data_IF_438950695967
#
_entry.id   IF_438950695967
#
_cell.length_a   1.000
_cell.length_b   1.000
_cell.length_c   1.000
_cell.angle_alpha   90.00
_cell.angle_beta   90.00
_cell.angle_gamma   90.00
#
_symmetry.space_group_name_H-M   'P 1'
#
loop_
_entity.id
_entity.type
_entity.pdbx_description
1 polymer ?
#
# COMPACT_ATOMS: atom_id res chain seq x y z
N UNK A 1 19.85 36.91 13.96
CA UNK A 1 19.01 35.09 13.95
C UNK A 1 19.64 34.53 12.81
N UNK A 2 19.94 33.14 12.75
CA UNK A 2 20.20 32.04 11.58
C UNK A 2 19.55 31.84 11.10
N UNK A 3 18.70 31.96 9.66
CA UNK A 3 17.95 31.95 8.62
C UNK A 3 17.85 29.60 9.23
N UNK A 4 16.52 29.26 8.45
CA UNK A 4 16.37 28.14 8.05
C UNK A 4 17.24 27.42 7.21
N UNK A 5 18.07 26.04 7.87
CA UNK A 5 19.12 25.58 7.01
C UNK A 5 17.96 24.04 6.78
N UNK A 6 18.55 23.08 5.25
CA UNK A 6 18.17 22.49 4.69
C UNK A 6 17.79 21.34 6.04
N UNK A 7 18.84 21.06 6.58
CA UNK A 7 18.54 19.88 7.55
C UNK A 7 17.43 20.32 8.46
N UNK A 8 16.63 21.82 9.03
CA UNK A 8 15.59 21.83 9.41
C UNK A 8 14.61 21.53 8.67
N UNK A 9 14.39 21.24 7.09
CA UNK A 9 13.29 20.43 6.72
C UNK A 9 12.60 19.53 7.04
N UNK A 10 11.37 19.59 7.37
CA UNK A 10 10.19 18.64 7.29
C UNK A 10 9.36 18.56 6.82
N UNK A 11 8.57 17.40 6.28
CA UNK A 11 7.49 17.11 6.01
C UNK A 11 6.38 16.15 6.22
N UNK A 12 4.81 16.97 6.61
CA UNK A 12 4.26 15.79 7.27
C UNK A 12 3.06 15.49 6.87
N UNK A 13 2.17 14.40 6.82
CA UNK A 13 1.46 13.83 6.43
C UNK A 13 -0.15 14.88 7.91
N UNK A 14 -0.96 15.23 7.23
CA UNK A 14 -1.83 15.81 7.59
C UNK A 14 -2.84 14.85 8.38
N UNK A 15 -2.83 15.64 9.69
CA UNK A 15 -4.21 13.94 10.18
C UNK A 15 -5.14 14.32 9.99
N UNK A 16 -5.42 15.15 9.60
CA UNK A 16 -6.96 15.11 9.12
C UNK A 16 -7.14 13.80 7.87
N UNK A 17 -6.30 14.08 7.14
CA UNK A 17 -6.29 13.07 6.35
C UNK A 17 -6.83 11.02 6.24
N UNK A 18 -6.10 11.17 7.68
CA UNK A 18 -6.35 9.33 8.06
C UNK A 18 -7.75 9.57 8.51
N UNK A 19 -8.30 11.02 8.50
CA UNK A 19 -9.96 10.39 9.02
C UNK A 19 -10.85 11.32 8.42
N UNK A 20 -10.89 12.16 7.85
CA UNK A 20 -11.57 12.71 6.95
C UNK A 20 -11.92 12.00 5.67
N UNK A 21 -12.70 11.32 5.38
CA UNK A 21 -13.07 10.27 4.10
C UNK A 21 -13.16 10.93 2.90
N UNK A 22 -13.17 12.33 2.72
CA UNK A 22 -13.00 12.71 2.05
C UNK A 22 -11.48 13.43 1.38
N UNK A 23 -10.60 13.15 2.67
CA UNK A 23 -8.78 13.11 2.40
C UNK A 23 -8.38 12.26 2.36
N UNK A 24 -8.78 11.03 2.73
CA UNK A 24 -8.44 9.96 2.75
C UNK A 24 -7.50 9.39 1.56
N UNK A 25 -8.18 9.52 0.82
CA UNK A 25 -7.00 9.72 -1.27
C UNK A 25 -6.29 10.78 -0.67
N UNK A 26 -4.72 10.11 -0.45
CA UNK A 26 -4.02 11.40 -0.26
C UNK A 26 -3.11 11.81 -1.91
N UNK A 27 -3.17 13.16 -2.13
CA UNK A 27 -2.79 13.62 -2.82
C UNK A 27 -1.21 13.30 -3.39
N UNK A 28 -0.73 13.11 -4.29
CA UNK A 28 0.55 12.25 -4.60
C UNK A 28 1.55 13.45 -4.32
N UNK A 29 2.53 12.64 -3.39
CA UNK A 29 3.84 13.59 -2.40
C UNK A 29 4.67 12.98 -3.45
N UNK A 30 5.72 13.73 -4.31
CA UNK A 30 7.24 13.65 -4.77
C UNK A 30 8.30 14.66 -4.38
N UNK A 31 9.11 13.79 -4.27
CA UNK A 31 10.47 14.27 -3.68
C UNK A 31 11.57 14.37 -4.41
N UNK A 32 12.71 15.43 -4.26
CA UNK A 32 13.44 15.08 -5.21
C UNK A 32 14.63 16.54 -5.06
N UNK A 33 15.92 16.26 -5.07
CA UNK A 33 16.93 17.25 -4.81
C UNK A 33 18.06 17.04 -5.68
N UNK A 34 18.80 17.94 -5.84
CA UNK A 34 19.96 18.34 -6.94
C UNK A 34 20.78 19.58 -6.35
N UNK A 35 22.46 18.96 -6.28
CA UNK A 35 23.34 19.99 -5.91
C UNK A 35 24.03 20.29 -7.21
N UNK A 36 23.60 21.39 -7.39
CA UNK A 36 23.96 21.98 -8.79
C UNK A 36 25.38 23.37 -8.52
N UNK A 37 26.14 23.09 -9.13
CA UNK A 37 27.14 24.48 -8.95
C UNK A 37 26.58 25.44 -10.29
N UNK A 38 26.95 26.52 -10.09
CA UNK A 38 26.88 27.71 -10.98
C UNK A 38 27.66 28.05 -11.88
N UNK A 39 26.84 28.66 -12.68
CA UNK A 39 27.69 28.76 -14.03
C UNK A 39 27.48 30.26 -14.34
N UNK A 40 28.49 30.94 -15.45
CA UNK A 40 28.05 31.95 -15.82
C UNK A 40 26.71 32.61 -17.20
N UNK A 41 26.50 31.62 -17.41
CA UNK A 41 25.67 31.20 -18.32
C UNK A 41 24.25 30.23 -18.00
N UNK A 42 24.27 29.98 -17.26
CA UNK A 42 23.11 29.18 -16.66
C UNK A 42 24.01 27.91 -16.72
N UNK A 43 23.74 26.51 -15.18
CA UNK A 43 23.46 25.25 -15.18
C UNK A 43 22.79 24.37 -15.42
N UNK A 44 22.64 23.65 -16.83
CA UNK A 44 21.75 22.34 -16.58
C UNK A 44 21.86 22.02 -15.73
N UNK A 45 20.70 21.39 -15.14
CA UNK A 45 20.40 20.25 -13.86
C UNK A 45 19.43 20.07 -14.51
N UNK A 46 18.73 18.02 -14.10
CA UNK A 46 17.78 17.72 -14.21
C UNK A 46 17.56 17.65 -12.89
N UNK A 47 16.26 17.48 -11.86
CA UNK A 47 16.32 17.08 -10.77
C UNK A 47 15.24 15.57 -11.19
N UNK A 48 15.84 14.65 -10.08
CA UNK A 48 15.07 13.32 -10.83
C UNK A 48 14.04 13.16 -9.32
N UNK A 49 13.05 13.04 -9.72
CA UNK A 49 12.20 12.88 -8.51
C UNK A 49 11.50 11.57 -8.25
N UNK A 50 11.32 11.37 -7.17
CA UNK A 50 10.47 10.05 -6.52
C UNK A 50 8.94 10.23 -6.06
N UNK A 51 8.10 9.05 -6.02
CA UNK A 51 6.15 9.54 -5.22
C UNK A 51 6.98 8.81 -3.92
N UNK A 52 6.29 9.54 -3.20
CA UNK A 52 6.22 8.91 -1.66
C UNK A 52 4.84 8.20 -1.43
N UNK A 53 4.02 8.29 -2.45
CA UNK A 53 2.73 8.28 -1.85
C UNK A 53 2.02 6.98 -2.54
N UNK A 54 1.32 6.17 -2.07
CA UNK A 54 1.06 4.81 -2.46
C UNK A 54 -0.61 4.47 -2.52
N UNK A 55 -0.97 3.52 -3.71
CA UNK A 55 -2.54 3.33 -3.44
C UNK A 55 -2.25 1.85 -3.16
N UNK A 56 -3.14 1.10 -2.65
CA UNK A 56 -3.16 -0.64 -2.40
C UNK A 56 -4.86 -0.60 -2.53
N UNK A 57 -4.89 -1.44 -3.33
CA UNK A 57 -6.52 -1.91 -3.60
C UNK A 57 -6.50 -3.57 -3.17
N UNK A 58 -7.23 -3.69 -2.16
CA UNK A 58 -7.50 -5.21 -1.62
C UNK A 58 -8.85 -5.54 -2.52
N UNK A 59 -8.89 -6.71 -2.76
CA UNK A 59 -9.75 -8.08 -3.56
C UNK A 59 -9.75 -8.64 -2.62
N UNK A 60 -11.41 -8.76 -2.59
CA UNK A 60 -11.79 -9.93 -1.87
C UNK A 60 -12.77 -11.06 -2.48
N UNK A 61 -12.39 -12.19 -2.77
CA UNK A 61 -13.25 -13.38 -3.58
C UNK A 61 -13.48 -14.51 -3.07
N UNK A 62 -14.44 -14.88 -2.87
CA UNK A 62 -14.83 -16.44 -2.10
C UNK A 62 -14.63 -17.27 -3.57
N UNK A 63 -13.59 -18.44 -3.62
CA UNK A 63 -13.43 -19.79 -4.21
C UNK A 63 -14.83 -20.19 -4.49
N UNK A 64 -15.81 -20.63 -4.41
CA UNK A 64 -16.81 -21.32 -4.56
C UNK A 64 -17.71 -20.34 -5.58
N UNK A 65 -17.15 -18.74 -5.51
CA UNK A 65 -18.13 -17.84 -6.62
C UNK A 65 -19.42 -17.07 -5.71
N UNK A 66 -19.29 -17.62 -4.65
CA UNK A 66 -20.36 -16.57 -3.93
C UNK A 66 -19.79 -15.00 -3.69
N UNK A 67 -21.11 -14.41 -3.81
CA UNK A 67 -20.69 -12.69 -3.75
C UNK A 67 -20.26 -12.31 -2.67
N UNK A 68 -19.10 -11.75 -2.61
CA UNK A 68 -18.58 -10.73 -1.29
C UNK A 68 -18.34 -9.41 -1.64
N UNK A 69 -18.99 -8.94 -0.58
CA UNK A 69 -19.03 -7.39 -0.23
C UNK A 69 -18.04 -6.71 0.56
N UNK A 70 -17.15 -5.85 0.07
CA UNK A 70 -16.13 -4.87 0.54
C UNK A 70 -16.60 -4.49 1.85
N UNK A 71 -18.23 -3.82 1.86
CA UNK A 71 -18.62 -3.36 3.01
C UNK A 71 -18.84 -4.30 4.59
N UNK A 72 -18.78 -5.71 4.09
CA UNK A 72 -18.83 -6.33 5.58
C UNK A 72 -17.54 -6.61 5.78
N UNK A 73 -16.78 -5.77 5.22
CA UNK A 73 -15.11 -5.72 6.49
C UNK A 73 -14.51 -4.89 6.69
N UNK A 74 -13.78 -4.73 7.45
CA UNK A 74 -12.96 -3.65 7.94
C UNK A 74 -11.52 -3.39 7.35
N UNK A 75 -10.80 -3.05 6.82
CA UNK A 75 -9.73 -2.65 6.43
C UNK A 75 -9.08 -1.91 7.16
N UNK A 76 -7.53 -2.59 7.20
CA UNK A 76 -6.60 -1.19 7.94
C UNK A 76 -5.71 -1.78 7.70
N UNK A 77 -4.31 -0.74 7.35
CA UNK A 77 -2.92 -0.58 7.11
C UNK A 77 -2.26 0.30 8.55
N UNK A 78 -1.62 -0.17 9.56
CA UNK A 78 -0.90 0.43 10.22
C UNK A 78 0.53 0.54 9.74
N UNK A 79 1.32 1.54 10.17
CA UNK A 79 2.62 2.17 10.04
C UNK A 79 3.03 3.38 10.14
N UNK A 80 4.62 3.51 10.83
CA UNK A 80 5.04 4.89 11.39
C UNK A 80 5.97 5.06 10.19
N UNK A 81 4.97 6.45 9.64
CA UNK A 81 5.25 6.94 8.25
C UNK A 81 5.07 7.85 7.63
N UNK A 82 4.50 8.58 8.54
CA UNK A 82 3.88 10.41 8.20
C UNK A 82 4.90 11.55 8.63
N UNK A 83 6.10 11.30 8.88
CA UNK A 83 6.98 12.51 9.20
C UNK A 83 8.36 12.35 8.23
N UNK A 84 8.55 13.64 7.31
CA UNK A 84 9.84 12.93 6.67
C UNK A 84 10.98 13.90 7.03
N UNK A 85 12.30 13.61 7.14
CA UNK A 85 13.19 14.46 6.83
C UNK A 85 13.53 15.19 5.69
N UNK A 86 15.00 15.96 5.75
CA UNK A 86 15.28 16.78 4.61
C UNK A 86 15.80 15.86 3.40
N UNK A 87 16.21 14.84 3.26
CA UNK A 87 16.80 14.01 2.62
C UNK A 87 15.97 12.54 2.34
N UNK A 88 14.03 12.71 3.12
CA UNK A 88 13.01 12.15 2.46
C UNK A 88 13.09 10.61 3.22
N UNK A 89 13.67 10.39 3.99
CA UNK A 89 14.03 9.66 4.79
C UNK A 89 12.93 9.87 6.71
N UNK A 90 12.40 8.31 6.48
CA UNK A 90 10.96 8.68 7.29
C UNK A 90 11.63 8.93 8.78
N UNK A 91 10.67 10.01 9.84
CA UNK A 91 11.15 10.18 11.18
C UNK A 91 10.32 9.54 12.53
N UNK A 92 10.37 8.60 13.26
CA UNK A 92 9.27 8.10 13.80
C UNK A 92 8.67 8.76 14.34
N UNK A 93 7.14 9.19 14.18
CA UNK A 93 6.02 9.79 14.46
C UNK A 93 4.74 9.38 15.16
N UNK A 94 5.24 7.75 15.76
CA UNK A 94 4.03 7.25 15.98
C UNK A 94 3.12 6.74 15.24
N UNK A 95 2.94 5.23 15.06
CA UNK A 95 1.67 4.14 14.36
C UNK A 95 0.28 5.09 13.70
N UNK A 96 0.43 5.21 12.20
CA UNK A 96 -1.11 5.68 12.22
C UNK A 96 -1.71 4.35 11.41
N UNK A 97 -3.10 4.69 11.27
CA UNK A 97 -3.88 3.63 10.61
C UNK A 97 -4.51 4.16 9.78
N UNK A 98 -4.11 3.45 8.45
CA UNK A 98 -5.02 3.87 6.90
C UNK A 98 -5.99 3.04 7.09
N UNK A 99 -7.06 3.83 6.37
CA UNK A 99 -7.95 3.00 6.55
C UNK A 99 -9.05 3.54 4.68
N UNK A 100 -9.79 2.59 4.43
CA UNK A 100 -10.17 2.90 2.76
C UNK A 100 -10.73 4.08 2.78
N UNK A 101 -10.62 5.14 1.60
CA UNK A 101 -10.72 6.28 0.71
C UNK A 101 -12.00 5.31 -0.18
N UNK A 102 -12.04 4.12 -0.71
CA UNK A 102 -13.18 3.79 -1.31
C UNK A 102 -13.28 2.16 -0.60
N UNK A 103 -14.63 1.42 -1.08
CA UNK A 103 -14.98 0.45 -0.21
C UNK A 103 -16.33 0.04 -1.32
N UNK A 104 -16.31 -1.20 -1.77
CA UNK A 104 -17.58 -1.43 -2.42
C UNK A 104 -17.54 -3.46 -3.09
N UNK A 105 -18.02 -3.50 -3.48
CA UNK A 105 -18.44 -4.53 -4.51
C UNK A 105 -18.12 -4.47 -6.14
N UNK A 106 -17.69 -5.07 -6.97
CA UNK A 106 -17.17 -4.89 -8.41
C UNK A 106 -17.25 -6.31 -8.88
N UNK A 107 -17.63 -6.75 -10.39
CA UNK A 107 -18.15 -7.79 -11.15
C UNK A 107 -17.16 -7.82 -11.95
N UNK A 108 -15.99 -9.31 -11.48
CA UNK A 108 -15.05 -9.52 -12.29
C UNK A 108 -14.88 -10.60 -13.45
N UNK A 109 -16.19 -11.36 -13.57
CA UNK A 109 -16.36 -12.06 -14.91
C UNK A 109 -18.13 -12.74 -14.70
N UNK A 110 -18.32 -13.74 -15.28
CA UNK A 110 -19.48 -14.34 -15.49
C UNK A 110 -19.20 -15.76 -15.48
N UNK A 111 -19.24 -16.85 -14.81
CA UNK A 111 -19.35 -18.22 -14.53
C UNK A 111 -20.09 -18.77 -15.76
N UNK A 112 -19.69 -20.03 -16.54
CA UNK A 112 -20.37 -20.99 -17.16
C UNK A 112 -21.36 -20.86 -17.18
N UNK A 113 -22.05 -20.78 -16.28
CA UNK A 113 -23.53 -20.99 -15.49
C UNK A 113 -24.44 -19.55 -15.96
N UNK A 114 -23.88 -18.52 -16.15
CA UNK A 114 -24.36 -17.46 -16.47
C UNK A 114 -24.13 -16.37 -15.00
N UNK A 115 -23.77 -17.12 -13.60
CA UNK A 115 -23.45 -16.44 -12.59
C UNK A 115 -22.59 -15.19 -12.51
N UNK A 116 -22.71 -14.28 -12.64
CA UNK A 116 -21.70 -12.72 -11.95
C UNK A 116 -21.17 -13.40 -10.88
N UNK A 117 -19.38 -13.67 -10.88
CA UNK A 117 -18.59 -13.19 -9.81
C UNK A 117 -18.44 -12.13 -9.10
N UNK A 118 -19.38 -11.72 -8.34
CA UNK A 118 -18.78 -10.57 -7.52
C UNK A 118 -17.55 -10.81 -6.15
N UNK A 119 -16.90 -9.90 -5.93
CA UNK A 119 -15.90 -8.92 -5.61
C UNK A 119 -15.96 -8.24 -4.73
N UNK A 120 -15.56 -8.10 -2.88
CA UNK A 120 -15.39 -7.01 -2.18
C UNK A 120 -14.32 -6.47 -2.64
N UNK A 121 -14.32 -5.03 -2.28
CA UNK A 121 -13.18 -4.24 -2.65
C UNK A 121 -12.90 -3.07 -1.32
N UNK A 122 -11.48 -2.94 -1.93
CA UNK A 122 -11.21 -2.17 -0.24
C UNK A 122 -10.06 -0.69 -1.00
N UNK A 123 -9.74 0.45 -1.39
CA UNK A 123 -8.92 0.88 -1.37
C UNK A 123 -8.13 1.77 -0.94
N UNK A 124 -6.62 1.72 0.09
CA UNK A 124 -6.22 2.22 0.73
C UNK A 124 -4.71 3.36 -0.06
N UNK A 125 -4.96 4.74 0.51
CA UNK A 125 -4.00 5.26 0.28
C UNK A 125 -2.96 5.34 1.51
N UNK A 126 -1.80 5.72 1.44
CA UNK A 126 -0.50 5.20 2.32
C UNK A 126 1.09 6.21 1.95
N UNK A 127 1.65 6.54 3.04
CA UNK A 127 2.80 7.15 2.70
C UNK A 127 3.80 6.27 2.40
N UNK A 128 4.92 7.03 2.38
CA UNK A 128 6.19 5.79 1.38
C UNK A 128 6.12 4.72 2.18
N UNK A 129 6.48 3.69 1.91
CA UNK A 129 6.28 1.61 2.07
C UNK A 129 8.08 2.19 2.22
N UNK A 130 8.26 1.46 3.61
CA UNK A 130 9.89 1.40 4.02
C UNK A 130 10.20 0.24 4.14
N UNK A 131 11.16 -0.15 3.41
CA UNK A 131 12.36 -2.09 4.18
C UNK A 131 12.54 -2.21 5.87
N UNK A 132 12.91 -1.29 6.45
CA UNK A 132 13.19 -0.91 7.55
C UNK A 132 11.81 -0.73 8.32
N UNK A 133 10.64 -0.17 7.90
CA UNK A 133 9.31 -0.09 8.98
C UNK A 133 8.74 -1.65 9.01
N UNK A 134 7.68 -2.04 9.67
CA UNK A 134 6.97 -2.97 9.49
C UNK A 134 5.31 -2.72 9.80
N UNK A 135 4.99 -2.21 8.44
CA UNK A 135 3.17 -1.85 8.34
C UNK A 135 2.56 -3.27 8.23
N UNK A 136 1.34 -3.17 8.95
CA UNK A 136 0.77 -4.21 9.06
C UNK A 136 -0.68 -4.70 8.42
N UNK A 137 -0.83 -5.24 7.34
CA UNK A 137 -2.27 -5.55 6.40
C UNK A 137 -3.05 -5.71 7.72
N UNK A 138 -4.40 -5.55 8.23
CA UNK A 138 -5.57 -6.39 8.84
C UNK A 138 -6.67 -6.10 8.13
N UNK A 139 -7.38 -7.04 7.72
CA UNK A 139 -8.87 -7.26 7.49
C UNK A 139 -9.76 -8.03 8.69
N UNK A 140 -10.60 -7.05 8.84
CA UNK A 140 -12.06 -8.37 10.36
C UNK A 140 -13.50 -7.73 9.35
N UNK A 141 -13.90 -9.30 9.73
CA UNK A 141 -15.23 -9.41 9.40
C UNK A 141 -16.04 -8.15 10.70
N UNK A 142 -17.22 -7.51 9.62
CA UNK A 142 -17.54 -6.88 10.22
C UNK A 142 -18.87 -7.85 11.92
N UNK A 143 -19.03 -8.71 11.20
CA UNK A 143 -20.31 -9.79 11.95
C UNK A 143 -19.51 -9.99 13.40
N UNK A 144 -18.37 -10.79 13.48
CA UNK A 144 -17.76 -11.52 14.62
C UNK A 144 -16.40 -10.48 15.02
N UNK A 145 -15.98 -9.55 14.33
CA UNK A 145 -14.74 -9.31 14.23
C UNK A 145 -13.78 -9.75 14.25
N UNK A 146 -13.37 -10.81 13.74
CA UNK A 146 -12.59 -12.19 13.54
C UNK A 146 -11.58 -11.28 12.57
N UNK A 147 -10.03 -11.65 12.52
CA UNK A 147 -8.99 -11.07 11.50
C UNK A 147 -9.38 -12.38 10.50
N UNK A 148 -9.25 -11.90 9.78
CA UNK A 148 -9.00 -13.09 8.56
C UNK A 148 -8.06 -12.77 8.16
N UNK A 149 -7.61 -11.51 8.15
CA UNK A 149 -6.04 -11.73 6.74
C UNK A 149 -5.04 -10.43 8.52
N UNK A 150 -4.16 -10.82 8.50
CA UNK A 150 -3.20 -9.83 9.58
C UNK A 150 -1.91 -10.27 9.34
N UNK A 151 -1.15 -9.58 8.22
CA UNK A 151 0.40 -9.42 7.59
C UNK A 151 0.93 -8.83 7.38
N UNK A 152 2.22 -8.76 8.04
CA UNK A 152 3.35 -8.02 7.35
C UNK A 152 3.47 -7.35 6.10
N UNK A 153 2.96 -6.20 5.64
CA UNK A 153 2.91 -5.85 4.30
C UNK A 153 3.95 -5.51 3.45
N UNK A 154 5.19 -5.33 3.95
CA UNK A 154 6.40 -5.56 3.20
C UNK A 154 6.74 -6.40 2.67
N UNK A 155 6.81 -7.43 3.66
CA UNK A 155 7.23 -9.00 3.29
C UNK A 155 6.82 -9.40 2.09
N UNK A 156 5.17 -9.18 1.85
CA UNK A 156 4.06 -9.67 1.17
C UNK A 156 4.38 -8.92 -0.25
N UNK A 157 4.68 -7.88 -0.31
CA UNK A 157 5.11 -7.14 -1.49
C UNK A 157 6.04 -7.35 -2.19
N UNK A 158 7.43 -7.71 -1.10
CA UNK A 158 8.54 -7.78 -1.93
C UNK A 158 8.44 -9.54 -2.12
N UNK A 159 7.20 -10.18 -1.93
CA UNK A 159 7.57 -11.43 -3.02
C UNK A 159 7.03 -10.89 -4.15
N UNK A 160 6.33 -10.28 -4.53
CA UNK A 160 6.23 -9.74 -5.84
C UNK A 160 7.06 -8.85 -6.84
N UNK A 161 7.95 -8.73 -5.84
CA UNK A 161 9.53 -8.32 -6.73
C UNK A 161 10.48 -10.15 -7.55
N UNK A 162 9.38 -9.99 -8.43
CA UNK A 162 9.98 -10.93 -9.53
C UNK A 162 11.43 -10.78 -10.26
N UNK A 163 11.69 -12.28 -9.66
CA UNK A 163 13.38 -12.46 -10.90
C UNK A 163 13.51 -11.23 -11.80
N UNK A 164 12.52 -11.31 -12.52
CA UNK A 164 12.62 -10.40 -13.32
C UNK A 164 13.28 -8.49 -12.89
N UNK A 165 13.34 -8.61 -11.83
CA UNK A 165 13.89 -7.09 -11.08
C UNK A 165 14.76 -8.06 -9.96
N UNK A 166 15.64 -9.25 -10.05
CA UNK A 166 16.18 -9.57 -9.04
C UNK A 166 17.64 -8.70 -8.81
N UNK A 167 17.84 -7.97 -9.28
CA UNK A 167 19.20 -6.61 -9.53
C UNK A 167 18.20 -5.61 -8.61
N UNK A 168 17.15 -5.05 -8.46
CA UNK A 168 16.70 -3.70 -8.54
C UNK A 168 16.67 -3.83 -6.59
N UNK A 169 17.32 -3.06 -6.12
CA UNK A 169 16.91 -2.92 -4.49
C UNK A 169 15.35 -2.98 -4.22
N UNK A 170 15.55 -3.86 -2.98
CA UNK A 170 14.31 -3.73 -2.30
C UNK A 170 13.64 -2.53 -2.15
N UNK A 171 14.73 -1.56 -1.26
CA UNK A 171 14.12 -0.14 -1.11
C UNK A 171 13.57 0.43 -2.65
N UNK A 172 14.04 0.32 -3.59
CA UNK A 172 14.11 0.95 -4.93
C UNK A 172 12.52 0.09 -5.53
N UNK A 173 12.75 -1.10 -5.64
CA UNK A 173 11.21 -1.67 -5.86
C UNK A 173 10.28 -1.27 -5.08
N UNK A 174 10.00 -0.70 -3.96
CA UNK A 174 8.90 -0.40 -3.12
C UNK A 174 8.41 1.07 -3.12
N UNK A 175 9.70 1.85 -3.74
CA UNK A 175 9.88 3.29 -4.36
C UNK A 175 9.30 3.33 -6.00
N UNK A 176 9.46 2.70 -6.61
CA UNK A 176 9.19 2.80 -7.79
C UNK A 176 7.62 2.28 -8.35
N UNK A 177 7.46 1.37 -7.56
CA UNK A 177 5.88 0.83 -7.88
C UNK A 177 4.79 1.57 -6.67
N UNK A 178 3.76 2.02 -7.08
CA UNK A 178 3.15 3.30 -6.34
C UNK A 178 1.62 2.43 -6.53
N UNK A 179 1.02 1.98 -7.19
CA UNK A 179 -0.05 1.18 -7.53
C UNK A 179 0.25 -0.63 -7.22
N UNK A 180 -0.95 -0.91 -6.07
CA UNK A 180 -0.34 -2.63 -5.84
C UNK A 180 -1.83 -3.01 -6.11
N UNK A 181 -2.09 -4.02 -6.50
CA UNK A 181 -3.65 -4.58 -6.55
C UNK A 181 -3.32 -6.20 -6.11
N UNK A 182 -4.43 -6.54 -4.42
CA UNK A 182 -4.19 -7.46 -3.91
C UNK A 182 -5.47 -8.23 -3.85
N UNK A 183 -5.32 -9.76 -4.50
CA UNK A 183 -6.59 -10.54 -4.12
C UNK A 183 -6.26 -11.66 -3.23
N UNK A 184 -7.15 -11.61 -2.43
CA UNK A 184 -7.32 -12.59 -1.39
C UNK A 184 -8.71 -13.80 -1.47
N UNK A 185 -8.04 -14.90 -1.65
CA UNK A 185 -9.26 -15.75 -1.79
C UNK A 185 -9.23 -16.28 -0.42
N UNK A 186 -10.73 -16.39 -0.24
CA UNK A 186 -11.78 -16.61 0.77
C UNK A 186 -12.49 -18.58 0.80
N UNK A 187 -12.07 -19.11 1.71
CA UNK A 187 -12.88 -20.57 2.13
C UNK A 187 -14.89 -20.22 2.46
N UNK A 188 -15.34 -21.23 2.45
CA UNK A 188 -16.70 -20.88 2.38
C UNK A 188 -17.32 -20.13 3.78
N UNK A 189 -16.60 -20.25 4.50
CA UNK A 189 -16.61 -19.46 6.28
C UNK A 189 -16.08 -17.99 6.18
N UNK A 190 -15.65 -17.45 5.09
CA UNK A 190 -14.87 -16.50 4.79
C UNK A 190 -13.74 -16.30 5.88
N UNK A 191 -12.75 -17.40 6.28
CA UNK A 191 -11.17 -17.29 6.51
C UNK A 191 -10.73 -17.62 4.98
N UNK A 192 -9.32 -16.66 5.19
CA UNK A 192 -8.93 -16.43 4.87
C UNK A 192 -7.91 -17.96 4.13
N UNK A 193 -8.12 -18.21 2.92
CA UNK A 193 -7.43 -19.83 2.39
C UNK A 193 -5.89 -19.00 2.07
N UNK A 194 -5.12 -19.34 3.22
CA UNK A 194 -3.51 -18.81 3.27
C UNK A 194 -2.91 -19.60 1.78
N UNK A 195 -3.27 -20.22 0.86
CA UNK A 195 -2.89 -21.02 0.07
C UNK A 195 -2.27 -20.10 -1.21
N UNK A 196 -2.80 -18.97 -2.04
CA UNK A 196 -2.99 -18.46 -2.90
C UNK A 196 -3.17 -16.55 -2.67
N UNK A 197 -2.55 -15.50 -3.21
CA UNK A 197 -2.47 -14.43 -3.01
C UNK A 197 -2.42 -13.69 -4.66
N UNK A 198 -2.81 -13.32 -5.30
CA UNK A 198 -2.77 -12.49 -6.44
C UNK A 198 -1.96 -10.81 -6.09
N UNK A 199 -1.29 -10.55 -6.37
CA UNK A 199 -0.48 -9.48 -6.28
C UNK A 199 0.05 -8.85 -7.52
N UNK A 200 -1.02 -7.59 -7.99
CA UNK A 200 -0.56 -6.81 -9.78
C UNK A 200 -0.70 -8.36 -10.58
N UNK A 201 -1.36 -9.11 -10.68
CA UNK A 201 -2.11 -10.09 -11.74
C UNK A 201 -0.90 -11.47 -11.27
N UNK A 202 -0.03 -11.35 -10.41
CA UNK A 202 1.31 -12.62 -10.09
C UNK A 202 0.32 -13.32 -9.19
N UNK A 203 0.33 -14.73 -9.21
CA UNK A 203 0.47 -15.66 -8.60
C UNK A 203 1.02 -15.70 -7.47
N UNK A 204 0.83 -15.84 -6.32
CA UNK A 204 1.92 -15.85 -5.16
C UNK A 204 1.28 -16.75 -4.11
N UNK A 205 2.18 -18.46 -4.37
CA UNK A 205 1.66 -19.25 -3.53
C UNK A 205 2.35 -19.20 -2.40
N UNK A 206 1.61 -18.99 -1.15
CA UNK A 206 2.10 -19.53 0.08
C UNK A 206 2.65 -20.69 0.80
N UNK A 207 3.40 -20.62 0.95
CA UNK A 207 3.74 -22.27 1.43
C UNK A 207 4.01 -22.55 2.75
N UNK A 208 3.38 -23.06 3.79
CA UNK A 208 3.40 -22.60 5.01
C UNK A 208 5.04 -23.68 5.59
N UNK A 209 5.85 -23.08 5.18
CA UNK A 209 7.09 -23.76 5.48
C UNK A 209 8.11 -23.09 6.51
N UNK A 210 7.73 -21.86 6.56
CA UNK A 210 8.89 -21.33 7.50
C UNK A 210 8.23 -19.79 7.76
N UNK A 211 6.98 -19.85 8.65
CA UNK A 211 6.99 -18.65 9.59
C UNK A 211 6.88 -18.53 10.74
#
# INVERSE_FOLDING_TARGET
>A
AGGAARGDLRVALDADCLTDPARKNLHAMYWGALRLAAADSYAEGTVEMMKNTNNIRIVLQQINGKPVDGRDFEFEITDDNTLFDADNDLIANGEAAYTPWAVGQATTGVLDNGQEVKVGYAELSTSRLMTRNSPRLTIRRKDDGAAIVEIPLIRYLLLCKSEYYAEMGSQEFLDRESEWSWIFFLGEDNLWLRTFIKINDWTVRINDSEL
#
